data_IF_244117019852
#
_entry.id   IF_244117019852
#
_cell.length_a   1.000
_cell.length_b   1.000
_cell.length_c   1.000
_cell.angle_alpha   90.00
_cell.angle_beta   90.00
_cell.angle_gamma   90.00
#
_symmetry.space_group_name_H-M   'P 1'
#
loop_
_entity.id
_entity.type
_entity.pdbx_description
1 polymer ?
#
# COMPACT_ATOMS: atom_id res chain seq x y z
N UNK A 1 -18.77 -1.54 13.96
CA UNK A 1 -17.53 0.07 15.22
C UNK A 1 -17.42 -0.16 16.06
N UNK A 2 -17.39 -1.43 16.54
CA UNK A 2 -16.28 -1.90 17.64
C UNK A 2 -14.88 -1.58 17.56
N UNK A 3 -14.65 -2.22 16.61
CA UNK A 3 -13.29 -2.00 16.25
C UNK A 3 -13.17 -0.66 15.79
N UNK A 4 -13.45 0.38 15.71
CA UNK A 4 -12.94 1.62 15.23
C UNK A 4 -13.17 1.90 16.87
N UNK A 5 -13.78 1.84 17.52
CA UNK A 5 -13.97 2.17 19.01
C UNK A 5 -12.58 1.82 20.16
N UNK A 6 -12.10 0.74 20.00
CA UNK A 6 -11.12 -0.35 20.67
C UNK A 6 -10.06 0.72 19.66
N UNK A 7 -9.59 0.74 18.17
CA UNK A 7 -8.48 1.58 17.99
C UNK A 7 -8.59 2.59 18.64
N UNK A 8 -9.33 3.91 19.09
CA UNK A 8 -9.41 5.06 19.24
C UNK A 8 -8.87 4.85 20.57
N UNK A 9 -9.60 3.82 21.41
CA UNK A 9 -8.76 3.88 23.06
C UNK A 9 -7.46 3.60 23.05
N UNK A 10 -7.63 2.73 21.93
CA UNK A 10 -5.57 2.07 22.32
C UNK A 10 -4.96 3.14 21.81
N UNK A 11 -5.01 4.03 20.71
CA UNK A 11 -4.15 5.06 20.32
C UNK A 11 -4.48 6.50 21.38
N UNK A 12 -5.44 6.20 22.06
CA UNK A 12 -5.24 7.61 23.51
C UNK A 12 -4.50 6.97 24.35
N UNK A 13 -4.65 5.17 24.89
CA UNK A 13 -3.67 5.02 26.03
C UNK A 13 -2.24 4.72 25.70
N UNK A 14 -1.92 4.75 24.59
CA UNK A 14 -0.61 4.50 23.71
C UNK A 14 0.08 5.92 23.80
N UNK A 15 -0.70 7.04 23.94
CA UNK A 15 -0.26 8.50 23.39
C UNK A 15 -0.33 8.73 25.35
N UNK A 16 -0.88 8.69 26.03
CA UNK A 16 -0.94 8.98 27.67
C UNK A 16 0.23 8.29 28.48
N UNK A 17 0.22 6.70 27.80
CA UNK A 17 1.82 6.49 28.21
C UNK A 17 2.92 6.89 27.85
N UNK A 18 2.91 7.53 26.65
CA UNK A 18 4.12 8.66 26.30
C UNK A 18 4.51 9.63 26.59
N UNK A 19 3.29 9.93 27.03
CA UNK A 19 3.72 11.45 27.81
C UNK A 19 4.35 11.50 29.13
N UNK A 20 3.79 10.39 30.08
CA UNK A 20 3.98 9.91 31.65
C UNK A 20 5.26 9.60 30.84
N UNK A 21 5.82 8.41 29.92
CA UNK A 21 7.10 7.90 29.97
C UNK A 21 8.38 9.34 29.79
N UNK A 22 7.81 10.40 28.98
CA UNK A 22 8.93 11.33 28.92
C UNK A 22 8.73 12.02 30.14
N UNK A 23 7.53 12.41 30.75
CA UNK A 23 7.48 13.26 32.65
C UNK A 23 8.59 12.84 32.93
N UNK A 24 8.86 11.63 33.01
CA UNK A 24 9.30 10.62 34.06
C UNK A 24 10.99 10.56 33.68
N UNK A 25 11.31 10.49 32.28
CA UNK A 25 12.56 10.51 31.76
C UNK A 25 13.34 11.71 31.72
N UNK A 26 12.50 13.03 31.60
CA UNK A 26 13.40 14.21 31.82
C UNK A 26 12.92 14.74 32.96
N UNK A 27 14.17 15.81 33.27
CA UNK A 27 13.54 16.22 34.72
C UNK A 27 13.60 18.10 34.15
N UNK A 28 13.50 18.34 33.13
CA UNK A 28 13.67 19.95 32.25
C UNK A 28 12.25 19.50 31.49
N UNK A 29 11.59 20.50 31.77
CA UNK A 29 10.20 20.17 30.59
C UNK A 29 10.66 21.64 30.09
N UNK A 30 11.58 22.41 28.87
CA UNK A 30 12.05 22.61 28.06
C UNK A 30 11.48 22.71 26.80
N UNK A 31 11.47 24.20 26.10
CA UNK A 31 10.85 24.02 25.06
C UNK A 31 10.64 22.50 23.77
N UNK A 32 12.03 22.04 23.71
CA UNK A 32 12.17 21.04 22.77
C UNK A 32 11.75 19.78 23.60
N UNK A 33 11.76 19.86 24.95
CA UNK A 33 10.59 18.74 25.43
C UNK A 33 9.03 18.43 24.95
N UNK A 34 8.70 19.73 24.47
CA UNK A 34 7.00 19.89 24.17
C UNK A 34 7.32 19.04 22.76
N UNK A 35 8.34 19.75 22.02
CA UNK A 35 8.29 19.17 20.49
C UNK A 35 9.17 17.95 20.21
N UNK A 36 9.59 17.17 21.44
CA UNK A 36 9.96 15.79 21.41
C UNK A 36 8.83 14.78 21.33
N UNK A 37 7.82 15.42 22.32
CA UNK A 37 6.67 14.77 22.81
C UNK A 37 5.89 14.94 21.73
N UNK A 38 5.28 15.82 21.57
CA UNK A 38 5.07 16.25 20.08
C UNK A 38 4.52 15.45 18.78
N UNK A 39 6.35 15.05 18.48
CA UNK A 39 6.20 14.46 17.43
C UNK A 39 6.59 12.77 17.93
N UNK A 40 6.87 12.57 18.82
CA UNK A 40 6.51 11.13 19.18
C UNK A 40 4.91 10.74 19.15
N UNK A 41 4.60 11.31 20.00
CA UNK A 41 2.52 11.12 19.82
C UNK A 41 2.43 11.53 17.91
N UNK A 42 2.73 12.07 17.25
CA UNK A 42 2.36 12.20 16.23
C UNK A 42 2.79 11.08 15.58
N UNK A 43 4.10 10.40 15.67
CA UNK A 43 4.62 9.16 14.77
C UNK A 43 3.88 7.87 15.42
N UNK A 44 3.10 7.96 16.98
CA UNK A 44 2.05 6.86 17.20
C UNK A 44 0.70 7.11 16.96
N UNK A 45 0.70 7.82 16.22
CA UNK A 45 -0.93 8.23 15.59
C UNK A 45 -0.93 8.10 14.19
N UNK A 46 0.53 7.71 13.50
CA UNK A 46 0.97 7.55 12.00
C UNK A 46 0.91 5.78 12.10
N UNK A 47 1.34 5.30 12.92
CA UNK A 47 1.61 4.06 13.03
C UNK A 47 0.24 2.86 13.53
N UNK A 48 -0.51 3.40 14.23
CA UNK A 48 -1.77 3.32 15.01
C UNK A 48 -3.02 3.45 14.00
N UNK A 49 -2.61 4.53 12.91
CA UNK A 49 -3.61 5.01 12.05
C UNK A 49 -3.48 3.97 10.64
N UNK A 50 -2.64 3.67 9.88
CA UNK A 50 -2.02 2.92 9.43
C UNK A 50 -2.53 1.29 9.63
N UNK A 51 -3.26 0.74 10.60
CA UNK A 51 -3.63 -0.52 10.79
C UNK A 51 -5.15 -1.17 10.25
N UNK A 52 -5.80 0.57 10.08
CA UNK A 52 -6.95 -0.22 9.64
C UNK A 52 -7.04 -0.29 8.06
N UNK A 53 -5.57 0.40 7.56
CA UNK A 53 -5.54 0.16 5.61
C UNK A 53 -5.04 -1.38 5.39
N UNK A 54 -3.98 -1.60 6.62
CA UNK A 54 -3.57 -3.15 6.42
C UNK A 54 -4.73 -3.84 6.54
N UNK A 55 -5.75 -4.08 7.23
CA UNK A 55 -6.61 -4.88 7.46
C UNK A 55 -7.80 -5.16 6.94
N UNK A 56 -8.25 -4.40 5.78
CA UNK A 56 -8.93 -4.18 5.57
C UNK A 56 -8.98 -4.36 3.59
N UNK A 57 -9.04 -5.40 3.45
CA UNK A 57 -8.89 -6.82 2.12
C UNK A 57 -9.15 -5.12 0.80
N UNK A 58 -10.47 -4.66 1.18
CA UNK A 58 -10.90 -3.51 -0.13
C UNK A 58 -10.06 -2.32 0.17
N UNK A 59 -8.77 -2.05 0.73
CA UNK A 59 -8.07 -0.78 0.62
C UNK A 59 -6.65 -1.42 0.66
N UNK A 60 -6.70 -2.42 0.59
CA UNK A 60 -5.51 -3.50 -0.17
C UNK A 60 -4.96 -2.74 -1.58
N UNK A 61 -4.96 -1.50 -2.09
CA UNK A 61 -4.63 -1.30 -3.23
C UNK A 61 -2.49 -1.53 -3.41
N UNK A 62 -2.38 -1.63 -4.41
CA UNK A 62 -0.71 -1.10 -4.09
C UNK A 62 -0.08 -0.15 -4.17
N UNK A 63 -1.22 0.93 -4.23
CA UNK A 63 -0.69 2.49 -3.69
C UNK A 63 -0.71 2.83 -2.22
N UNK A 64 -1.93 2.12 -1.40
CA UNK A 64 -2.11 2.11 -0.39
C UNK A 64 -1.02 1.49 1.00
N UNK A 65 -1.29 0.39 0.08
CA UNK A 65 0.21 -0.48 1.00
C UNK A 65 1.05 0.49 1.09
N UNK A 66 1.94 0.84 -0.59
CA UNK A 66 2.88 1.21 -0.66
C UNK A 66 3.26 2.40 0.61
N UNK A 67 2.29 3.23 0.72
CA UNK A 67 2.32 4.42 0.70
C UNK A 67 2.37 4.36 2.76
N UNK A 68 1.69 3.38 3.05
CA UNK A 68 1.25 2.63 4.52
C UNK A 68 2.66 2.24 4.96
N UNK A 69 3.17 1.53 4.14
CA UNK A 69 5.09 1.23 4.56
C UNK A 69 5.57 2.05 4.75
N UNK A 70 5.81 3.67 3.77
CA UNK A 70 6.52 4.73 3.82
C UNK A 70 5.96 5.10 5.23
N UNK A 71 4.71 5.51 5.31
CA UNK A 71 4.32 6.00 6.34
C UNK A 71 4.75 5.32 7.66
N UNK A 72 4.85 4.06 8.26
CA UNK A 72 5.43 3.35 8.94
C UNK A 72 6.89 3.69 8.97
N UNK A 73 7.37 3.35 8.04
CA UNK A 73 8.89 3.40 8.05
C UNK A 73 9.70 4.92 8.50
N UNK A 74 8.48 5.76 8.06
CA UNK A 74 8.98 7.04 8.70
C UNK A 74 8.50 7.48 10.17
N UNK A 75 7.56 7.11 10.28
CA UNK A 75 7.08 6.93 12.33
C UNK A 75 8.05 6.33 12.75
N UNK A 76 8.75 4.93 12.31
CA UNK A 76 9.91 4.38 13.25
C UNK A 76 11.04 5.19 13.40
N UNK A 77 11.10 5.90 12.25
CA UNK A 77 12.75 6.68 11.84
C UNK A 77 12.58 7.92 12.87
N UNK A 78 11.61 8.60 12.36
CA UNK A 78 11.49 10.08 13.41
C UNK A 78 11.02 9.30 15.17
N UNK A 79 10.65 8.45 15.19
CA UNK A 79 10.48 7.96 17.05
C UNK A 79 11.47 7.35 17.34
N UNK A 80 12.67 7.05 16.32
CA UNK A 80 14.16 6.40 17.24
C UNK A 80 14.78 7.69 17.27
N UNK A 81 14.86 8.48 16.44
CA UNK A 81 15.72 9.56 15.99
C UNK A 81 15.35 10.85 17.53
N UNK A 82 13.94 10.79 17.40
CA UNK A 82 13.56 11.47 18.89
C UNK A 82 14.11 11.35 19.82
N UNK A 83 14.10 9.88 20.38
CA UNK A 83 14.05 9.22 21.51
C UNK A 83 15.71 9.38 21.57
N UNK A 84 16.45 8.80 21.20
CA UNK A 84 17.46 8.82 20.67
C UNK A 84 18.15 10.33 21.32
N UNK A 85 18.06 11.01 20.34
CA UNK A 85 18.14 12.41 20.81
C UNK A 85 18.14 12.96 22.37
N UNK A 86 16.75 12.90 22.50
CA UNK A 86 16.09 13.40 23.76
C UNK A 86 16.93 12.96 24.71
N UNK A 87 17.64 11.66 24.87
CA UNK A 87 18.29 11.81 25.70
C UNK A 87 19.81 11.81 26.04
N UNK A 88 20.07 12.18 24.66
CA UNK A 88 21.99 12.82 24.42
C UNK A 88 21.73 14.65 24.30
N UNK A 89 20.83 15.16 24.70
CA UNK A 89 20.90 16.60 24.51
C UNK A 89 20.60 17.36 25.38
N UNK A 90 20.51 16.73 26.46
CA UNK A 90 19.96 17.57 28.26
C UNK A 90 21.87 18.69 28.28
N UNK A 91 23.13 18.32 27.46
CA UNK A 91 24.11 19.06 27.80
C UNK A 91 24.60 20.48 26.99
N UNK A 92 24.11 20.29 25.55
CA UNK A 92 25.01 21.02 24.35
C UNK A 92 24.07 21.87 23.83
N UNK A 93 24.20 23.45 23.57
CA UNK A 93 23.03 24.21 22.63
C UNK A 93 23.57 24.29 21.41
N UNK A 94 24.68 23.51 20.41
CA UNK A 94 25.00 23.30 18.78
C UNK A 94 24.30 22.11 18.77
N UNK A 95 24.15 21.51 19.79
CA UNK A 95 23.47 19.76 19.31
C UNK A 95 21.99 19.76 19.13
N UNK A 96 21.16 20.68 19.83
CA UNK A 96 20.21 20.91 19.84
C UNK A 96 19.86 22.09 18.41
N UNK A 97 20.42 22.58 17.76
CA UNK A 97 19.83 23.35 16.25
C UNK A 97 20.49 22.39 15.18
N UNK A 98 22.00 21.57 15.41
CA UNK A 98 22.07 20.27 14.68
C UNK A 98 21.07 19.31 14.66
N UNK A 99 20.25 19.48 15.99
CA UNK A 99 18.84 17.89 15.76
C UNK A 99 17.76 18.99 15.12
N UNK A 100 17.69 20.37 15.44
CA UNK A 100 16.44 20.65 14.56
C UNK A 100 16.52 20.40 13.23
N UNK A 101 17.87 21.33 12.68
CA UNK A 101 18.35 20.98 11.09
C UNK A 101 18.27 19.31 10.57
N UNK A 102 18.77 18.26 11.44
CA UNK A 102 18.32 17.08 10.81
C UNK A 102 16.98 16.52 10.98
N UNK A 103 16.17 16.83 11.52
CA UNK A 103 14.39 16.77 11.66
C UNK A 103 14.17 17.66 10.67
N UNK A 104 14.10 18.73 9.90
CA UNK A 104 13.91 19.26 9.50
C UNK A 104 13.86 18.21 7.58
N UNK A 105 15.13 18.24 7.58
CA UNK A 105 15.98 17.79 6.55
C UNK A 105 14.76 16.47 6.33
N UNK A 106 14.71 15.27 7.67
CA UNK A 106 14.16 14.08 7.60
C UNK A 106 12.52 14.56 7.32
N UNK A 107 12.18 15.21 7.88
CA UNK A 107 10.69 15.49 7.02
C UNK A 107 10.64 16.10 5.72
N UNK A 108 11.26 16.86 5.43
CA UNK A 108 11.49 17.20 3.74
C UNK A 108 11.35 15.54 3.19
N UNK A 109 12.47 15.12 3.59
CA UNK A 109 12.82 14.09 2.51
C UNK A 109 11.47 13.20 2.61
N UNK A 110 10.66 13.12 3.41
CA UNK A 110 9.69 11.88 3.66
C UNK A 110 8.44 12.61 2.97
N UNK A 111 8.41 13.64 2.69
CA UNK A 111 7.39 14.62 1.75
C UNK A 111 7.67 14.38 0.54
N UNK A 112 9.16 14.03 0.25
CA UNK A 112 9.14 13.82 -1.51
C UNK A 112 9.15 12.26 -1.49
N UNK A 113 9.52 11.81 -0.99
CA UNK A 113 9.16 10.13 -0.79
C UNK A 113 7.98 9.57 -0.64
N UNK A 114 6.85 10.39 0.47
CA UNK A 114 5.47 9.58 0.31
C UNK A 114 4.95 10.31 -1.51
N UNK A 115 5.07 11.25 -1.73
CA UNK A 115 4.54 11.84 -3.41
C UNK A 115 5.04 11.01 -4.37
N UNK A 116 6.64 10.90 -4.02
CA UNK A 116 6.95 9.39 -5.20
C UNK A 116 6.20 8.14 -4.87
N UNK A 117 6.08 7.69 -3.91
CA UNK A 117 5.00 6.55 -3.77
C UNK A 117 3.94 6.66 -4.33
N UNK A 118 3.47 7.50 -4.16
CA UNK A 118 1.73 8.49 -4.25
C UNK A 118 1.86 8.19 -6.01
N UNK A 119 2.58 8.75 -6.75
CA UNK A 119 3.09 8.96 -7.86
C UNK A 119 3.55 7.51 -8.79
N UNK A 120 3.89 6.66 -8.38
CA UNK A 120 4.21 5.24 -8.28
C UNK A 120 3.67 4.12 -8.57
N UNK A 121 2.64 4.43 -7.29
CA UNK A 121 1.65 3.36 -6.90
C UNK A 121 0.16 3.55 -8.02
N UNK A 122 -0.03 5.03 -8.05
CA UNK A 122 -1.11 5.40 -9.34
C UNK A 122 -0.61 4.48 -10.43
N UNK A 123 1.02 4.90 -11.05
CA UNK A 123 0.92 4.46 -12.29
C UNK A 123 0.93 2.52 -12.15
N UNK A 124 1.08 2.31 -11.60
CA UNK A 124 1.25 0.91 -11.26
C UNK A 124 -0.42 -0.03 -11.30
N UNK A 125 -0.78 0.65 -10.05
CA UNK A 125 -2.44 0.64 -10.42
C UNK A 125 -3.10 0.68 -11.93
N UNK A 126 -2.65 1.33 -12.27
CA UNK A 126 -3.50 1.66 -13.93
C UNK A 126 -2.59 1.01 -14.71
N UNK A 127 -1.63 0.34 -14.79
CA UNK A 127 -1.17 -0.86 -15.55
C UNK A 127 -1.83 -1.82 -14.83
N UNK A 128 -1.87 -2.36 -13.43
CA UNK A 128 -2.47 -3.78 -13.26
C UNK A 128 -3.91 -3.67 -13.92
N UNK A 129 -4.78 -2.81 -13.91
CA UNK A 129 -6.05 -2.55 -14.34
C UNK A 129 -6.18 -2.65 -15.88
N UNK A 130 -5.28 -2.17 -16.40
CA UNK A 130 -5.28 -2.53 -17.92
C UNK A 130 -4.90 -3.72 -18.51
N UNK A 131 -3.64 -4.42 -17.54
CA UNK A 131 -3.73 -5.65 -17.85
C UNK A 131 -4.92 -7.04 -17.70
N UNK A 132 -5.31 -6.27 -16.54
CA UNK A 132 -6.43 -7.49 -16.28
C UNK A 132 -8.33 -7.03 -16.98
N UNK A 133 -7.99 -5.91 -17.84
CA UNK A 133 -8.98 -5.75 -18.86
C UNK A 133 -8.39 -6.51 -19.80
N UNK A 134 -7.57 -6.55 -20.13
CA UNK A 134 -6.87 -7.31 -21.21
C UNK A 134 -6.83 -8.86 -21.43
N UNK A 135 -6.75 -9.61 -19.80
CA UNK A 135 -7.12 -10.61 -19.48
C UNK A 135 -8.47 -11.41 -19.85
N UNK A 136 -9.54 -10.07 -18.73
CA UNK A 136 -10.66 -10.60 -19.44
C UNK A 136 -11.41 -10.63 -20.78
N UNK A 137 -10.76 -9.68 -21.85
CA UNK A 137 -11.38 -9.29 -23.17
C UNK A 137 -10.14 -10.77 -23.54
N UNK A 138 -9.62 -11.49 -23.37
CA UNK A 138 -9.29 -12.78 -23.96
C UNK A 138 -10.15 -13.45 -23.67
N UNK A 139 -10.43 -13.57 -22.12
CA UNK A 139 -12.01 -14.72 -21.83
C UNK A 139 -12.62 -14.70 -22.51
N UNK A 140 -12.64 -13.50 -22.92
CA UNK A 140 -14.39 -13.12 -23.52
C UNK A 140 -14.08 -13.75 -24.76
N UNK A 141 -13.32 -13.63 -25.75
CA UNK A 141 -12.86 -13.65 -26.80
C UNK A 141 -12.88 -15.11 -27.45
N UNK A 142 -12.08 -16.40 -26.11
CA UNK A 142 -11.74 -17.23 -26.03
C UNK A 142 -13.69 -17.98 -26.27
N UNK A 143 -13.92 -17.55 -25.15
CA UNK A 143 -15.70 -17.93 -24.72
C UNK A 143 -16.89 -17.85 -26.21
N UNK A 144 -16.37 -16.86 -26.59
CA UNK A 144 -16.84 -16.36 -27.82
C UNK A 144 -16.40 -17.66 -29.12
N UNK A 145 -15.30 -18.12 -29.67
CA UNK A 145 -14.92 -18.47 -29.99
C UNK A 145 -15.38 -19.97 -29.59
N UNK A 146 -15.22 -20.72 -28.58
CA UNK A 146 -15.63 -21.75 -28.36
C UNK A 146 -17.08 -22.52 -28.59
N UNK A 147 -18.56 -20.93 -28.31
CA UNK A 147 -19.40 -20.64 -28.48
C UNK A 147 -19.81 -21.12 -30.35
N UNK A 148 -19.06 -20.20 -31.27
CA UNK A 148 -19.10 -20.63 -32.36
C UNK A 148 -18.48 -22.12 -33.27
N UNK A 149 -17.60 -22.59 -32.47
CA UNK A 149 -16.87 -23.83 -32.71
C UNK A 149 -18.42 -24.91 -32.35
N UNK A 150 -18.91 -24.73 -31.36
CA UNK A 150 -20.09 -25.89 -30.54
C UNK A 150 -21.42 -25.56 -31.62
N UNK A 151 -21.24 -24.18 -32.32
CA UNK A 151 -22.82 -24.05 -32.94
C UNK A 151 -22.47 -24.51 -34.61
N UNK A 152 -21.05 -24.18 -34.98
CA UNK A 152 -20.50 -24.86 -36.43
C UNK A 152 -20.24 -26.12 -36.06
N UNK A 153 -20.05 -26.71 -35.29
CA UNK A 153 -19.42 -28.44 -34.78
C UNK A 153 -21.38 -29.13 -35.16
N UNK A 154 -22.24 -28.74 -34.11
CA UNK A 154 -23.54 -29.07 -34.37
C UNK A 154 -24.33 -28.71 -35.89
N UNK A 155 -24.13 -27.84 -36.48
CA UNK A 155 -24.40 -27.60 -37.83
C UNK A 155 -23.63 -28.54 -38.80
N UNK A 156 -22.53 -28.76 -38.79
CA UNK A 156 -21.74 -29.98 -39.52
C UNK A 156 -21.99 -31.24 -39.35
N UNK A 157 -22.54 -31.59 -38.16
CA UNK A 157 -23.10 -33.04 -37.54
C UNK A 157 -24.13 -33.38 -38.69
N UNK A 158 -25.15 -32.33 -39.22
CA UNK A 158 -26.06 -32.52 -39.99
C UNK A 158 -26.47 -32.72 -41.27
N UNK A 159 -24.89 -32.38 -41.56
CA UNK A 159 -24.51 -32.55 -42.95
C UNK A 159 -23.19 -33.91 -43.50
N UNK A 160 -23.90 -34.75 -44.43
CA UNK A 160 -23.15 -36.01 -44.26
C UNK A 160 -22.37 -35.54 -45.90
N UNK A 161 -21.15 -35.11 -45.55
CA UNK A 161 -20.17 -35.28 -46.46
C UNK A 161 -18.84 -35.21 -46.58
N UNK A 162 -18.12 -35.35 -47.35
CA UNK A 162 -16.63 -36.24 -46.86
C UNK A 162 -16.28 -35.01 -46.70
N UNK A 163 -15.84 -33.59 -46.78
CA UNK A 163 -15.27 -32.77 -46.28
C UNK A 163 -15.01 -32.13 -44.75
N UNK A 164 -16.78 -32.70 -44.25
CA UNK A 164 -16.57 -32.33 -43.26
C UNK A 164 -15.36 -32.49 -42.16
N UNK A 165 -14.78 -33.72 -42.29
CA UNK A 165 -13.75 -33.95 -41.26
C UNK A 165 -12.54 -33.00 -41.53
N UNK A 166 -11.83 -32.92 -42.62
CA UNK A 166 -11.17 -31.96 -42.98
C UNK A 166 -11.40 -30.67 -43.08
N UNK A 167 -12.66 -30.03 -42.71
CA UNK A 167 -13.21 -28.40 -42.42
C UNK A 167 -12.97 -28.66 -40.30
N UNK A 168 -13.42 -29.71 -39.90
CA UNK A 168 -13.46 -29.52 -38.40
C UNK A 168 -12.03 -29.46 -37.76
N UNK A 169 -11.02 -30.34 -38.70
CA UNK A 169 -9.81 -30.45 -38.33
C UNK A 169 -8.88 -29.00 -38.68
N UNK A 170 -9.24 -28.19 -39.21
CA UNK A 170 -8.16 -26.90 -40.01
C UNK A 170 -9.21 -26.09 -39.46
N UNK A 171 -10.36 -25.99 -38.58
CA UNK A 171 -10.88 -25.20 -37.32
C UNK A 171 -10.49 -25.73 -35.71
N UNK A 172 -10.13 -26.53 -35.55
CA UNK A 172 -9.43 -26.85 -34.56
C UNK A 172 -7.93 -26.55 -34.57
N UNK A 173 -7.38 -26.64 -35.36
CA UNK A 173 -5.67 -26.12 -35.49
C UNK A 173 -5.60 -24.79 -35.43
N UNK A 174 -7.12 -23.51 -35.88
CA UNK A 174 -7.02 -21.86 -35.70
C UNK A 174 -7.64 -22.39 -34.10
N UNK A 175 -8.41 -23.00 -33.69
CA UNK A 175 -8.41 -22.50 -32.64
C UNK A 175 -7.22 -22.68 -31.56
N UNK A 176 -6.35 -24.08 -31.43
CA UNK A 176 -5.23 -24.01 -30.75
C UNK A 176 -4.50 -23.03 -30.76
N UNK A 177 -4.35 -22.39 -32.14
CA UNK A 177 -3.36 -21.34 -32.11
C UNK A 177 -4.09 -19.81 -31.72
N UNK A 178 -4.67 -19.82 -31.49
CA UNK A 178 -5.76 -18.77 -30.59
C UNK A 178 -5.82 -18.24 -29.39
N UNK A 179 -5.51 -19.81 -28.25
CA UNK A 179 -5.76 -19.77 -27.02
C UNK A 179 -4.79 -19.85 -26.99
N UNK A 180 -3.63 -19.78 -27.30
CA UNK A 180 -2.06 -19.91 -26.72
C UNK A 180 -1.72 -18.08 -26.68
#
# INVERSE_FOLDING_TARGET
MKNKVILIITMLLVIVCTIIIYTLLFEEQNKLFYINVGIACLAEIILLANIPILSNEKLLTIKNVSLSVSLNLFAIVIFLWTAGCSLLMDQDSNLKTLYIGLLVITIIFFIINGATVIMAGGVTEKKALDIQSTIENKKMFSASIDNYWIGTKNELENINSDWKDKTLQSFKIVLDKISM
#
